data_IF_436301307760
#
_entry.id   IF_436301307760
#
_cell.length_a   1.000
_cell.length_b   1.000
_cell.length_c   1.000
_cell.angle_alpha   90.00
_cell.angle_beta   90.00
_cell.angle_gamma   90.00
#
_symmetry.space_group_name_H-M   'P 1'
#
loop_
_entity.id
_entity.type
_entity.pdbx_description
1 polymer ?
#
# COMPACT_ATOMS: atom_id res chain seq x y z
N UNK A 1 -37.75 -25.39 56.80
CA UNK A 1 -38.20 -25.14 55.91
C UNK A 1 -37.55 -26.11 54.78
N UNK A 2 -38.58 -27.04 54.64
CA UNK A 2 -38.37 -27.82 53.56
C UNK A 2 -38.71 -27.29 52.08
N UNK A 3 -37.92 -26.70 51.35
CA UNK A 3 -38.20 -26.72 49.96
C UNK A 3 -38.52 -27.14 48.77
N UNK A 4 -39.61 -27.20 48.58
CA UNK A 4 -40.51 -28.23 47.67
C UNK A 4 -39.71 -28.45 46.39
N UNK A 5 -38.92 -29.66 45.73
CA UNK A 5 -39.02 -30.04 44.90
C UNK A 5 -38.92 -29.17 43.92
N UNK A 6 -40.21 -28.95 43.04
CA UNK A 6 -40.51 -28.06 42.20
C UNK A 6 -40.08 -26.65 42.56
N UNK A 7 -39.77 -25.65 43.45
CA UNK A 7 -39.14 -25.03 43.96
C UNK A 7 -37.56 -24.84 42.95
N UNK A 8 -37.17 -26.17 43.82
CA UNK A 8 -36.24 -26.20 43.51
C UNK A 8 -35.63 -26.34 41.89
N UNK A 9 -36.40 -27.01 40.98
CA UNK A 9 -36.18 -27.28 39.77
C UNK A 9 -36.60 -25.63 38.65
N UNK A 10 -37.63 -25.14 39.61
CA UNK A 10 -37.60 -23.84 39.16
C UNK A 10 -36.77 -22.61 38.87
N UNK A 11 -36.00 -22.59 40.09
CA UNK A 11 -34.80 -21.89 40.54
C UNK A 11 -33.60 -22.31 39.13
N UNK A 12 -33.06 -24.00 39.45
CA UNK A 12 -32.32 -24.29 38.43
C UNK A 12 -33.04 -24.10 36.88
N UNK A 13 -34.05 -23.75 36.56
CA UNK A 13 -34.38 -23.54 35.28
C UNK A 13 -34.31 -22.36 34.97
N UNK A 14 -34.79 -21.78 35.88
CA UNK A 14 -34.46 -19.92 35.80
C UNK A 14 -33.07 -19.77 36.03
N UNK A 15 -32.24 -20.10 36.44
CA UNK A 15 -30.90 -19.91 36.17
C UNK A 15 -30.05 -20.10 35.29
N UNK A 16 -30.49 -21.37 34.54
CA UNK A 16 -30.06 -21.75 33.62
C UNK A 16 -30.50 -21.01 32.05
N UNK A 17 -31.70 -20.31 31.98
CA UNK A 17 -32.17 -19.32 31.15
C UNK A 17 -31.56 -18.23 31.18
N UNK A 18 -31.07 -17.46 32.46
CA UNK A 18 -30.08 -16.49 32.99
C UNK A 18 -28.93 -16.42 32.15
N UNK A 19 -28.54 -17.77 32.60
CA UNK A 19 -26.57 -18.24 31.50
C UNK A 19 -27.13 -17.85 30.28
N UNK A 20 -27.97 -18.92 29.83
CA UNK A 20 -27.96 -18.91 28.07
C UNK A 20 -28.47 -17.17 27.69
N UNK A 21 -29.01 -16.90 28.28
CA UNK A 21 -29.04 -15.12 27.87
C UNK A 21 -27.80 -14.68 28.15
N UNK A 22 -26.85 -14.52 28.63
CA UNK A 22 -25.58 -14.00 29.28
C UNK A 22 -24.71 -14.33 27.67
N UNK A 23 -24.77 -15.78 27.42
CA UNK A 23 -23.92 -16.39 26.78
C UNK A 23 -24.55 -15.98 25.04
N UNK A 24 -25.53 -15.76 24.79
CA UNK A 24 -26.72 -14.83 23.70
C UNK A 24 -26.26 -13.88 23.54
N UNK A 25 -26.32 -12.71 24.44
CA UNK A 25 -25.81 -11.61 24.50
C UNK A 25 -24.19 -10.96 24.39
N UNK A 26 -23.48 -12.04 24.94
CA UNK A 26 -22.13 -12.08 24.67
C UNK A 26 -21.81 -12.88 22.92
N UNK A 27 -22.47 -13.96 23.06
CA UNK A 27 -22.17 -14.11 21.24
C UNK A 27 -23.08 -13.25 20.28
N UNK A 28 -23.33 -12.13 20.21
CA UNK A 28 -24.37 -11.04 19.62
C UNK A 28 -23.66 -9.79 19.91
N UNK A 29 -22.65 -9.43 20.59
CA UNK A 29 -21.60 -8.33 20.81
C UNK A 29 -20.37 -8.15 20.35
N UNK A 30 -19.96 -9.70 20.38
CA UNK A 30 -19.01 -10.46 19.71
C UNK A 30 -18.97 -10.26 18.14
N UNK A 31 -20.31 -11.17 17.95
CA UNK A 31 -20.38 -10.95 16.37
C UNK A 31 -20.29 -9.74 15.56
N UNK A 32 -20.97 -8.46 16.53
CA UNK A 32 -21.35 -7.31 16.07
C UNK A 32 -20.02 -6.38 15.98
N UNK A 33 -18.77 -6.59 17.36
CA UNK A 33 -17.56 -6.67 16.82
C UNK A 33 -16.91 -7.16 15.42
N UNK A 34 -16.92 -8.42 15.54
CA UNK A 34 -16.08 -8.96 14.30
C UNK A 34 -16.56 -8.82 12.86
N UNK A 35 -18.06 -8.39 12.87
CA UNK A 35 -18.81 -7.69 11.50
C UNK A 35 -18.01 -5.77 11.47
N UNK A 36 -18.11 -5.92 12.03
CA UNK A 36 -17.69 -3.92 12.21
C UNK A 36 -15.68 -4.12 12.03
N UNK A 37 -15.31 -5.08 12.30
CA UNK A 37 -13.60 -5.16 11.85
C UNK A 37 -13.36 -5.76 10.87
N UNK A 38 -14.39 -6.52 10.20
CA UNK A 38 -14.15 -7.35 9.35
C UNK A 38 -14.48 -5.98 8.11
N UNK A 39 -15.81 -5.47 8.36
CA UNK A 39 -16.16 -4.47 6.94
C UNK A 39 -15.52 -3.50 6.95
N UNK A 40 -14.60 -2.82 8.26
CA UNK A 40 -13.62 -1.50 7.99
C UNK A 40 -12.13 -2.36 7.57
N UNK A 41 -11.75 -3.85 7.74
CA UNK A 41 -10.60 -4.12 7.23
C UNK A 41 -10.60 -4.24 5.93
N UNK A 42 -12.03 -4.74 5.76
CA UNK A 42 -11.80 -5.32 3.94
C UNK A 42 -12.13 -4.06 3.10
N UNK A 43 -12.67 -2.91 3.53
CA UNK A 43 -12.76 -1.70 2.85
C UNK A 43 -11.37 -0.70 3.07
N UNK A 44 -10.03 -1.13 4.29
CA UNK A 44 -8.94 -0.46 4.34
C UNK A 44 -8.26 -1.23 3.37
N UNK A 45 -8.34 -2.44 3.44
CA UNK A 45 -7.15 -3.69 2.62
C UNK A 45 -7.80 -3.09 1.13
N UNK A 46 -8.90 -2.88 0.78
CA UNK A 46 -9.35 -2.06 -1.14
C UNK A 46 -8.77 -0.99 -1.23
N UNK A 47 -9.17 -0.28 -0.23
CA UNK A 47 -8.49 1.19 -0.53
C UNK A 47 -6.49 0.96 -0.29
N UNK A 48 -6.16 0.24 0.81
CA UNK A 48 -5.04 0.23 0.78
C UNK A 48 -4.29 -0.49 -0.74
N UNK A 49 -4.97 -1.72 -1.41
CA UNK A 49 -4.41 -1.86 -2.73
C UNK A 49 -4.61 -1.57 -3.73
N UNK A 50 -5.32 -0.32 -3.78
CA UNK A 50 -5.86 0.76 -4.82
C UNK A 50 -5.04 1.61 -5.06
N UNK A 51 -4.26 2.08 -4.12
CA UNK A 51 -3.12 3.26 -3.49
C UNK A 51 -1.87 2.44 -3.89
N UNK A 52 -1.64 1.42 -4.02
CA UNK A 52 -0.49 0.34 -4.01
C UNK A 52 -0.39 0.24 -5.71
N UNK A 53 -1.91 0.13 -6.25
CA UNK A 53 -1.66 0.32 -7.94
C UNK A 53 -1.18 1.56 -8.60
N UNK A 54 -1.99 2.58 -7.79
CA UNK A 54 -1.74 4.25 -8.36
C UNK A 54 -0.16 4.40 -8.32
N UNK A 55 0.51 3.80 -7.20
CA UNK A 55 2.17 3.71 -6.78
C UNK A 55 2.40 2.90 -8.28
N UNK A 56 2.42 1.87 -8.27
CA UNK A 56 2.70 0.97 -9.51
C UNK A 56 2.49 1.96 -10.64
N UNK A 57 1.54 1.68 -11.45
CA UNK A 57 1.09 2.81 -12.39
C UNK A 57 1.90 4.33 -12.61
N UNK A 58 1.70 5.22 -11.81
CA UNK A 58 2.75 6.13 -11.55
C UNK A 58 4.42 6.16 -11.70
N UNK A 59 4.97 5.43 -11.22
CA UNK A 59 6.59 4.63 -11.14
C UNK A 59 6.35 4.20 -12.50
N UNK A 60 5.89 3.32 -12.87
CA UNK A 60 5.60 2.77 -14.25
C UNK A 60 5.61 4.14 -15.75
N UNK A 61 4.51 4.92 -15.25
CA UNK A 61 4.67 6.07 -16.23
C UNK A 61 5.49 6.77 -16.11
N UNK A 62 6.56 7.27 -15.25
CA UNK A 62 7.89 8.03 -15.27
C UNK A 62 8.79 7.26 -15.80
N UNK A 63 9.06 5.41 -15.34
CA UNK A 63 10.25 5.46 -16.00
C UNK A 63 9.75 4.98 -17.69
N UNK A 64 8.41 4.74 -18.22
CA UNK A 64 8.16 4.96 -19.47
C UNK A 64 8.73 5.82 -20.54
N UNK A 65 8.24 7.12 -19.59
CA UNK A 65 8.24 8.88 -20.32
C UNK A 65 9.63 8.93 -20.30
N UNK A 66 10.83 8.51 -19.13
CA UNK A 66 12.16 8.59 -19.71
C UNK A 66 12.73 7.92 -20.91
N UNK A 67 12.27 7.01 -20.80
CA UNK A 67 12.36 5.47 -22.35
C UNK A 67 11.96 6.37 -23.41
N UNK A 68 11.06 7.06 -23.89
CA UNK A 68 10.48 6.97 -24.41
C UNK A 68 11.10 8.78 -24.73
N UNK A 69 11.87 9.66 -23.94
CA UNK A 69 12.62 11.00 -23.72
C UNK A 69 13.84 10.20 -24.74
N UNK A 70 14.59 9.05 -23.99
CA UNK A 70 15.91 8.70 -24.80
C UNK A 70 15.44 8.34 -26.14
N UNK A 71 14.88 7.63 -26.54
CA UNK A 71 14.51 6.87 -28.10
C UNK A 71 13.83 8.45 -28.87
N UNK A 72 13.17 9.04 -28.51
CA UNK A 72 12.74 10.19 -29.61
C UNK A 72 13.59 11.17 -29.24
N UNK A 73 13.80 11.67 -28.47
CA UNK A 73 14.46 12.69 -27.70
C UNK A 73 13.37 14.24 -27.72
N UNK A 74 11.87 14.15 -27.41
CA UNK A 74 10.40 14.77 -27.55
C UNK A 74 10.69 15.17 -26.15
N UNK A 75 10.91 16.57 -26.04
CA UNK A 75 10.85 16.99 -24.62
C UNK A 75 9.58 17.66 -23.64
N UNK A 76 8.31 17.32 -24.38
CA UNK A 76 6.99 16.89 -23.66
C UNK A 76 7.39 15.57 -22.76
N UNK A 77 7.73 14.59 -22.73
CA UNK A 77 8.57 13.43 -21.68
C UNK A 77 9.08 14.15 -20.47
N UNK A 78 9.94 15.16 -20.46
CA UNK A 78 10.34 15.86 -19.05
C UNK A 78 8.77 15.93 -18.53
N UNK A 79 7.91 16.94 -18.73
CA UNK A 79 6.82 17.31 -18.04
C UNK A 79 5.92 15.82 -17.71
N UNK A 80 5.69 15.12 -18.44
CA UNK A 80 5.05 13.80 -18.08
C UNK A 80 6.00 13.07 -16.51
N UNK A 81 7.03 12.75 -17.08
CA UNK A 81 8.14 12.09 -15.71
C UNK A 81 7.91 12.73 -14.63
N UNK A 82 8.00 14.43 -14.65
CA UNK A 82 7.61 14.63 -13.06
C UNK A 82 6.56 14.72 -13.21
N UNK A 83 5.28 14.69 -13.97
CA UNK A 83 4.03 14.26 -13.47
C UNK A 83 3.59 13.29 -12.88
N UNK A 84 4.39 12.35 -13.40
CA UNK A 84 4.29 10.78 -12.42
C UNK A 84 4.88 10.77 -11.23
N UNK A 85 5.89 11.01 -11.39
CA UNK A 85 6.80 10.94 -10.05
C UNK A 85 5.80 11.94 -8.87
N UNK A 86 5.46 13.16 -9.12
CA UNK A 86 4.60 13.86 -7.56
C UNK A 86 3.14 13.30 -7.78
N UNK A 87 3.13 12.58 -8.82
CA UNK A 87 1.26 11.41 -8.82
C UNK A 87 2.28 10.47 -7.89
N UNK A 88 2.92 9.86 -8.26
CA UNK A 88 3.63 8.93 -7.08
C UNK A 88 3.92 9.07 -5.47
N UNK A 89 4.39 10.18 -5.60
CA UNK A 89 4.65 10.66 -4.20
C UNK A 89 3.47 11.07 -3.41
N UNK A 90 2.37 11.80 -4.33
CA UNK A 90 0.81 11.87 -3.54
C UNK A 90 0.49 10.32 -3.31
N UNK A 91 0.24 9.60 -3.95
CA UNK A 91 0.04 7.80 -3.95
C UNK A 91 0.62 7.70 -2.34
N UNK A 92 2.09 7.27 -2.36
CA UNK A 92 2.78 6.96 -1.18
C UNK A 92 2.22 7.71 -0.28
N UNK A 93 2.05 8.89 0.31
CA UNK A 93 2.10 9.85 1.11
C UNK A 93 0.21 9.55 1.69
N UNK A 94 -0.84 9.49 0.69
CA UNK A 94 -1.91 8.74 1.20
C UNK A 94 -1.49 7.80 1.89
N UNK A 95 -1.46 6.65 1.22
CA UNK A 95 -0.99 5.11 1.39
C UNK A 95 -0.19 5.21 3.12
N UNK A 96 0.39 5.73 3.35
CA UNK A 96 1.02 6.15 4.62
C UNK A 96 0.15 6.24 5.88
N UNK A 97 -0.48 7.46 5.46
CA UNK A 97 -1.92 8.15 5.98
C UNK A 97 -2.99 6.74 6.87
N UNK A 98 -2.97 6.03 5.39
CA UNK A 98 -3.84 4.52 5.73
C UNK A 98 -3.46 3.48 5.99
N UNK A 99 -1.89 3.51 6.72
CA UNK A 99 -1.23 2.34 7.17
C UNK A 99 -1.18 2.29 8.31
N UNK A 100 -1.36 0.89 9.44
CA UNK A 100 -1.52 1.08 10.22
C UNK A 100 -0.02 0.10 10.90
N UNK A 101 0.22 -0.70 9.53
CA UNK A 101 1.16 -1.68 9.88
C UNK A 101 2.96 -1.16 9.55
N UNK A 102 3.37 -1.56 10.84
CA UNK A 102 4.82 -1.46 10.16
C UNK A 102 5.45 -1.80 9.46
N UNK A 103 5.28 -2.88 8.86
CA UNK A 103 5.87 -3.64 7.48
C UNK A 103 5.42 -2.80 6.44
N UNK A 104 4.01 -2.68 6.30
CA UNK A 104 3.60 -1.58 5.08
C UNK A 104 4.42 -0.06 5.11
N UNK A 105 4.14 0.43 6.40
CA UNK A 105 5.48 1.50 6.41
C UNK A 105 6.68 1.42 5.80
N UNK A 106 7.17 0.29 6.80
CA UNK A 106 8.61 0.09 5.79
C UNK A 106 8.97 -0.12 4.54
N UNK A 107 7.70 -0.60 3.67
CA UNK A 107 7.87 -0.93 2.20
C UNK A 107 7.51 0.07 1.59
N UNK A 108 6.44 1.25 2.27
CA UNK A 108 6.60 2.53 1.27
C UNK A 108 7.88 3.32 1.62
N UNK A 109 8.15 3.54 3.00
CA UNK A 109 9.79 4.33 3.39
C UNK A 109 10.54 3.82 2.06
N UNK A 110 10.89 1.96 1.59
CA UNK A 110 11.61 2.05 0.67
C UNK A 110 11.31 2.22 -0.69
N UNK A 111 10.21 1.98 -1.29
CA UNK A 111 9.70 2.86 -2.51
C UNK A 111 9.72 4.03 -2.74
N UNK A 112 9.74 4.97 -1.60
CA UNK A 112 10.02 6.71 -1.74
C UNK A 112 11.25 6.40 -2.12
N UNK A 113 12.40 5.66 -0.96
CA UNK A 113 13.47 5.89 -1.23
C UNK A 113 14.22 5.78 -2.44
N UNK A 114 13.67 4.31 -3.25
CA UNK A 114 14.11 4.35 -4.49
C UNK A 114 13.51 5.19 -5.82
N UNK A 115 12.33 5.67 -5.50
CA UNK A 115 12.05 6.79 -5.90
C UNK A 115 12.55 8.02 -6.30
N UNK A 116 13.23 8.47 -5.23
CA UNK A 116 13.72 10.00 -5.42
C UNK A 116 15.07 9.89 -6.03
N UNK A 117 16.07 8.23 -5.71
CA UNK A 117 17.09 7.86 -6.05
C UNK A 117 17.15 8.04 -7.52
N UNK A 118 16.00 6.86 -7.97
CA UNK A 118 15.35 6.78 -9.69
C UNK A 118 15.38 8.03 -10.23
N UNK A 119 14.25 9.05 -9.64
CA UNK A 119 14.59 10.27 -10.40
C UNK A 119 15.26 10.94 -10.62
N UNK A 120 16.43 11.55 -9.01
CA UNK A 120 17.60 12.13 -9.31
C UNK A 120 18.41 11.81 -10.37
N UNK A 121 18.56 10.69 -10.71
CA UNK A 121 19.39 9.75 -11.87
C UNK A 121 18.61 10.28 -12.72
N UNK A 122 17.37 10.07 -13.30
CA UNK A 122 16.63 10.20 -14.50
C UNK A 122 16.59 11.80 -14.89
N UNK A 123 16.40 12.74 -14.06
CA UNK A 123 16.57 13.97 -14.37
C UNK A 123 17.67 14.61 -15.02
N UNK A 124 18.43 13.90 -14.46
CA UNK A 124 19.93 13.73 -14.85
C UNK A 124 20.30 13.45 -16.61
N UNK A 125 19.21 12.81 -16.86
CA UNK A 125 19.45 12.30 -18.65
C UNK A 125 19.02 12.93 -19.13
N UNK A 126 17.45 14.10 -18.92
CA UNK A 126 16.94 14.75 -19.44
C UNK A 126 18.27 16.10 -19.76
N UNK A 127 18.72 16.44 -19.34
CA UNK A 127 19.54 17.54 -19.63
C UNK A 127 21.05 16.79 -19.97
N UNK A 128 21.84 15.68 -19.61
CA UNK A 128 23.11 15.60 -20.36
C UNK A 128 23.27 15.38 -21.66
N UNK A 129 22.12 14.58 -22.46
CA UNK A 129 22.61 14.04 -23.30
C UNK A 129 23.21 14.80 -24.49
N UNK A 130 23.22 15.77 -24.52
CA UNK A 130 24.25 16.81 -25.47
C UNK A 130 25.70 17.29 -24.94
N UNK A 131 26.29 16.65 -23.84
CA UNK A 131 27.02 17.01 -22.67
C UNK A 131 27.98 15.91 -22.57
N UNK A 132 27.52 14.42 -22.47
CA UNK A 132 28.35 13.21 -22.38
C UNK A 132 28.67 12.49 -23.54
N UNK A 133 29.90 11.83 -23.26
CA UNK A 133 30.30 11.07 -23.93
C UNK A 133 29.20 9.59 -24.35
N UNK A 134 29.01 9.16 -25.68
CA UNK A 134 28.51 7.58 -25.55
C UNK A 134 28.90 6.51 -24.63
N UNK A 135 29.81 6.51 -24.34
CA UNK A 135 30.38 5.61 -23.09
C UNK A 135 29.69 5.85 -21.82
N UNK A 136 30.54 7.12 -21.51
CA UNK A 136 29.55 7.62 -20.36
C UNK A 136 28.07 7.85 -20.58
N UNK A 137 27.52 7.81 -21.10
CA UNK A 137 25.77 7.86 -21.59
C UNK A 137 25.43 6.94 -21.02
N UNK A 138 25.93 5.75 -21.53
CA UNK A 138 25.63 4.31 -21.45
C UNK A 138 25.62 3.58 -20.38
N UNK A 139 26.83 3.90 -19.42
CA UNK A 139 26.97 3.45 -18.35
C UNK A 139 26.27 4.34 -16.96
N UNK A 140 26.14 5.40 -17.31
CA UNK A 140 24.78 6.27 -16.48
C UNK A 140 23.32 5.65 -16.81
N UNK A 141 23.26 5.15 -17.79
CA UNK A 141 21.51 4.47 -18.39
C UNK A 141 21.97 2.98 -18.00
N UNK A 142 22.81 2.43 -17.76
CA UNK A 142 22.82 0.89 -17.23
C UNK A 142 22.28 1.05 -15.71
N UNK A 143 23.43 2.08 -14.86
CA UNK A 143 23.67 2.35 -12.99
C UNK A 143 22.09 2.39 -13.02
N UNK A 144 21.23 3.83 -13.64
CA UNK A 144 19.91 3.77 -13.58
C UNK A 144 18.59 2.97 -13.99
N UNK A 145 19.02 1.81 -14.73
CA UNK A 145 18.31 0.66 -14.97
C UNK A 145 18.56 -0.45 -13.66
N UNK A 146 18.92 -0.37 -12.80
CA UNK A 146 19.19 -1.48 -11.65
C UNK A 146 18.31 -0.66 -10.60
N UNK A 147 18.97 0.94 -10.30
CA UNK A 147 17.14 1.09 -9.60
C UNK A 147 16.54 1.28 -9.87
N UNK A 148 15.75 1.48 -11.48
CA UNK A 148 14.47 1.02 -11.98
C UNK A 148 14.17 0.03 -11.36
N UNK A 149 14.84 -1.39 -11.61
CA UNK A 149 14.63 -2.84 -11.27
C UNK A 149 14.34 -3.22 -9.93
N UNK A 150 15.13 -2.22 -8.66
CA UNK A 150 14.78 -2.30 -7.45
C UNK A 150 13.62 -1.98 -6.67
N UNK A 151 13.52 -0.57 -7.82
CA UNK A 151 12.27 -0.05 -7.36
C UNK A 151 10.86 -0.50 -7.63
N UNK A 152 10.81 -1.30 -9.12
CA UNK A 152 9.55 -2.12 -9.63
C UNK A 152 9.79 -3.32 -8.33
N UNK A 153 10.60 -3.83 -8.48
CA UNK A 153 10.77 -4.90 -7.23
C UNK A 153 9.72 -4.34 -5.77
N UNK A 154 10.20 -3.06 -5.41
CA UNK A 154 9.85 -3.01 -3.83
C UNK A 154 8.34 -2.40 -4.19
N UNK A 155 7.39 -2.12 -5.11
CA UNK A 155 6.18 -1.91 -5.81
C UNK A 155 5.57 -2.82 -5.79
N UNK A 156 6.11 -4.13 -6.14
CA UNK A 156 5.61 -5.45 -6.33
C UNK A 156 5.51 -6.26 -5.03
N UNK A 157 6.70 -5.87 -4.48
CA UNK A 157 5.96 -6.35 -3.11
C UNK A 157 5.07 -5.61 -2.19
N UNK A 158 5.17 -4.12 -2.44
CA UNK A 158 3.97 -3.20 -1.75
C UNK A 158 2.65 -3.70 -2.18
N UNK A 159 2.70 -4.03 -3.79
CA UNK A 159 1.18 -4.62 -4.21
C UNK A 159 0.71 -6.07 -3.33
N UNK A 160 1.72 -7.03 -2.93
CA UNK A 160 1.87 -8.61 -2.59
C UNK A 160 1.17 -8.55 -0.71
N UNK A 161 1.55 -6.95 -0.32
CA UNK A 161 1.69 -6.92 0.94
C UNK A 161 -0.57 -6.78 1.81
#
# INVERSE_FOLDING_TARGET
>A
MRVSVGAKMTAAFGLVLILLGGVLLSGLSGLNRVVGIFEGQVVRNANNVRLSQEVATHVMTSSFSLAVFLSTGEPSFRSRFDAADQAAVQALESLRSHSVSQTALNLIDRVQTLQAEYVRGAGALFDLRSRMDEAEYLEYVAGLDATRSQLLQAVDELIAY
#
